data_IF_031417387836
#
_entry.id   IF_031417387836
#
_cell.length_a   1.000
_cell.length_b   1.000
_cell.length_c   1.000
_cell.angle_alpha   90.00
_cell.angle_beta   90.00
_cell.angle_gamma   90.00
#
_symmetry.space_group_name_H-M   'P 1'
#
loop_
_entity.id
_entity.type
_entity.pdbx_description
1 polymer ?
#
# COMPACT_ATOMS: atom_id res chain seq x y z
N UNK A 1 -30.69 -2.73 43.98
CA UNK A 1 -30.10 -3.58 44.12
C UNK A 1 -29.32 -3.44 44.22
N UNK A 2 -28.35 -3.36 45.16
CA UNK A 2 -26.92 -3.38 45.16
C UNK A 2 -26.17 -4.78 45.55
N UNK A 3 -25.05 -4.57 44.37
CA UNK A 3 -24.13 -5.68 45.16
C UNK A 3 -22.65 -5.56 45.08
N UNK A 4 -22.17 -5.11 46.41
CA UNK A 4 -20.66 -4.40 46.70
C UNK A 4 -20.31 -5.52 46.98
N UNK A 5 -18.79 -5.69 46.39
CA UNK A 5 -17.46 -6.20 46.47
C UNK A 5 -16.37 -5.57 47.13
N UNK A 6 -15.87 -5.93 48.47
CA UNK A 6 -14.85 -5.49 48.57
C UNK A 6 -13.67 -6.16 48.25
N UNK A 7 -12.67 -6.09 48.31
CA UNK A 7 -11.53 -6.34 48.16
C UNK A 7 -10.57 -5.78 49.31
N UNK A 8 -10.24 -6.82 50.01
CA UNK A 8 -9.61 -6.06 51.16
C UNK A 8 -7.94 -5.62 50.97
N UNK A 9 -7.26 -4.66 51.70
CA UNK A 9 -6.10 -4.17 51.45
C UNK A 9 -5.16 -4.65 52.35
N UNK A 10 -4.63 -5.69 51.26
CA UNK A 10 -3.11 -5.61 52.42
C UNK A 10 -1.98 -4.90 52.23
N UNK A 11 -1.46 -3.85 53.15
CA UNK A 11 -0.47 -2.63 53.14
C UNK A 11 1.13 -3.13 53.64
N UNK A 12 2.10 -3.20 52.47
CA UNK A 12 3.40 -3.79 53.37
C UNK A 12 4.32 -2.73 52.22
N UNK A 13 4.80 -1.70 52.45
CA UNK A 13 6.47 -1.65 52.79
C UNK A 13 6.94 -0.77 50.91
N UNK A 14 7.38 0.34 51.71
CA UNK A 14 8.43 0.97 50.65
C UNK A 14 8.53 1.53 49.62
N UNK A 15 8.39 2.91 49.41
CA UNK A 15 8.83 3.26 48.05
C UNK A 15 7.66 4.66 47.19
N UNK A 16 7.96 6.30 48.01
CA UNK A 16 7.55 6.78 46.84
C UNK A 16 7.24 6.77 45.57
N UNK A 17 7.05 6.30 44.51
CA UNK A 17 6.53 6.71 43.34
C UNK A 17 5.15 7.25 43.51
N UNK A 18 5.46 8.61 42.64
CA UNK A 18 4.03 9.12 42.40
C UNK A 18 3.54 8.57 41.27
N UNK A 19 1.62 8.08 41.40
CA UNK A 19 0.88 7.60 40.42
C UNK A 19 1.87 8.23 38.86
N UNK A 20 2.45 7.31 38.45
CA UNK A 20 2.26 7.92 36.92
C UNK A 20 0.99 6.98 35.91
N UNK A 21 0.11 8.26 36.31
CA UNK A 21 -1.17 7.42 35.25
C UNK A 21 -0.78 7.50 33.88
N UNK A 22 -1.42 6.72 33.29
CA UNK A 22 -0.75 5.88 31.83
C UNK A 22 -1.46 6.89 31.06
N UNK A 23 -0.98 8.11 30.42
CA UNK A 23 -1.74 9.27 29.81
C UNK A 23 -2.30 7.90 28.39
N UNK A 24 -3.42 7.97 28.39
CA UNK A 24 -4.02 7.12 26.97
C UNK A 24 -4.52 8.28 26.39
N UNK A 25 -3.59 8.66 25.27
CA UNK A 25 -3.57 9.56 24.52
C UNK A 25 -4.59 8.92 23.09
N UNK A 26 -5.72 8.77 23.76
CA UNK A 26 -6.83 8.48 22.24
C UNK A 26 -6.42 9.34 20.90
N UNK A 27 -5.49 8.58 20.49
CA UNK A 27 -5.56 9.26 18.84
C UNK A 27 -7.24 8.80 18.92
N UNK A 28 -7.86 9.79 17.96
CA UNK A 28 -8.38 9.57 17.32
C UNK A 28 -8.46 9.05 15.88
N UNK A 29 -8.58 7.89 15.93
CA UNK A 29 -8.89 8.00 14.10
C UNK A 29 -9.29 8.75 13.41
N UNK A 30 -8.92 9.74 12.93
CA UNK A 30 -9.12 10.43 11.72
C UNK A 30 -9.06 9.68 10.46
N UNK A 31 -10.26 9.23 10.42
CA UNK A 31 -11.10 8.80 9.09
C UNK A 31 -10.17 8.85 7.95
N UNK A 32 -8.90 8.59 7.42
CA UNK A 32 -8.07 8.34 6.26
C UNK A 32 -9.16 8.74 4.95
N UNK A 33 -9.81 9.65 4.66
CA UNK A 33 -11.02 9.82 4.31
C UNK A 33 -11.02 10.84 2.97
N UNK A 34 -9.99 11.45 3.04
CA UNK A 34 -9.13 12.29 1.46
C UNK A 34 -8.23 10.95 0.97
N UNK A 35 -8.77 11.32 -0.43
CA UNK A 35 -8.14 10.32 -1.49
C UNK A 35 -7.04 11.17 -1.32
N UNK A 36 -6.29 10.80 -1.27
CA UNK A 36 -4.59 11.12 -1.11
C UNK A 36 -4.50 11.19 -2.58
N UNK A 37 -4.25 12.99 -2.88
CA UNK A 37 -3.78 13.21 -4.17
C UNK A 37 -2.48 12.38 -4.54
N UNK A 38 -2.37 11.96 -5.62
CA UNK A 38 -1.51 10.73 -5.76
C UNK A 38 -0.30 11.86 -6.74
N UNK A 39 0.53 13.01 -6.07
CA UNK A 39 1.61 13.48 -6.07
C UNK A 39 2.88 13.30 -6.70
N UNK A 40 3.72 13.72 -7.62
CA UNK A 40 5.14 13.88 -8.18
C UNK A 40 6.12 12.90 -7.11
N UNK A 41 6.63 11.83 -6.91
CA UNK A 41 7.54 11.01 -6.01
C UNK A 41 9.26 11.94 -6.46
N UNK A 42 9.61 11.91 -5.64
CA UNK A 42 10.83 12.34 -5.89
C UNK A 42 12.09 11.27 -5.02
N UNK A 43 13.24 11.80 -5.03
CA UNK A 43 14.21 10.91 -3.94
C UNK A 43 15.10 12.02 -2.99
N UNK A 44 14.57 12.22 -1.59
CA UNK A 44 15.66 12.69 -0.66
C UNK A 44 16.04 11.90 0.24
N UNK A 45 17.30 11.80 0.34
CA UNK A 45 18.08 11.07 1.19
C UNK A 45 17.73 9.67 1.71
N UNK A 46 17.61 9.18 0.22
CA UNK A 46 17.61 7.50 0.09
C UNK A 46 15.65 6.84 0.48
N UNK A 47 15.00 8.17 0.38
CA UNK A 47 13.51 7.26 0.91
C UNK A 47 12.85 8.23 -0.62
N UNK A 48 11.70 7.39 -1.03
CA UNK A 48 10.50 8.60 -1.69
C UNK A 48 10.05 9.20 -1.04
N UNK A 49 9.96 10.61 -1.88
CA UNK A 49 8.92 11.47 -0.92
C UNK A 49 8.19 12.44 -2.05
N UNK A 50 6.67 12.83 -1.63
CA UNK A 50 6.25 13.58 -2.35
C UNK A 50 6.21 15.23 -2.48
N UNK A 51 5.71 16.02 -3.59
CA UNK A 51 5.91 17.11 -3.52
C UNK A 51 5.51 17.51 -2.46
N UNK A 52 4.93 17.18 -1.53
CA UNK A 52 4.34 17.77 -0.21
C UNK A 52 5.39 17.62 0.99
N UNK A 53 6.15 16.80 0.32
CA UNK A 53 7.38 16.23 1.38
C UNK A 53 7.16 15.38 2.61
N UNK A 54 5.87 14.47 2.30
CA UNK A 54 5.60 13.29 3.01
C UNK A 54 6.43 12.16 2.19
N UNK A 55 7.25 11.73 3.13
CA UNK A 55 7.65 10.16 3.56
C UNK A 55 6.92 9.09 2.25
N UNK A 56 7.13 8.60 1.41
CA UNK A 56 6.03 7.72 0.65
C UNK A 56 6.81 6.10 0.82
N UNK A 57 5.62 5.35 1.55
CA UNK A 57 6.17 3.96 1.72
C UNK A 57 4.86 3.25 0.02
N UNK A 58 6.37 2.46 -1.19
CA UNK A 58 5.06 2.08 -1.98
C UNK A 58 4.81 0.62 -1.87
N UNK A 59 3.79 0.17 -1.50
CA UNK A 59 3.44 -1.58 -1.48
C UNK A 59 2.49 -2.15 -2.71
N UNK A 60 2.83 -2.64 -2.96
CA UNK A 60 1.85 -3.80 -4.18
C UNK A 60 2.31 -4.93 -5.05
N UNK A 61 1.78 -4.96 -6.13
CA UNK A 61 2.03 -6.05 -6.64
C UNK A 61 2.59 -5.81 -8.26
N UNK A 62 3.60 -6.57 -8.97
CA UNK A 62 3.59 -6.96 -10.55
C UNK A 62 2.44 -7.45 -11.19
N UNK A 63 1.94 -6.33 -12.36
CA UNK A 63 1.41 -6.80 -13.22
C UNK A 63 1.71 -6.65 -14.50
N UNK A 64 1.31 -7.98 -15.08
CA UNK A 64 2.05 -8.63 -16.18
C UNK A 64 1.12 -8.48 -17.20
N UNK A 65 -0.07 -7.78 -17.47
CA UNK A 65 -1.53 -8.03 -18.46
C UNK A 65 -0.88 -7.80 -19.62
N UNK A 66 0.38 -6.81 -19.78
CA UNK A 66 0.87 -6.23 -21.19
C UNK A 66 2.29 -6.67 -21.26
N UNK A 67 3.14 -7.70 -20.81
CA UNK A 67 3.67 -8.39 -20.99
C UNK A 67 3.83 -9.39 -22.16
N UNK A 68 4.66 -9.59 -22.91
CA UNK A 68 4.92 -10.17 -24.24
C UNK A 68 5.99 -11.44 -23.39
N UNK A 69 5.01 -13.09 -23.63
CA UNK A 69 6.02 -14.09 -23.58
C UNK A 69 5.78 -15.35 -24.50
N UNK A 70 6.85 -16.04 -23.83
CA UNK A 70 6.71 -17.13 -25.00
C UNK A 70 5.59 -18.50 -24.62
N UNK A 71 4.85 -18.53 -25.61
CA UNK A 71 4.09 -19.64 -25.69
C UNK A 71 3.93 -20.78 -26.12
N UNK A 72 4.05 -21.89 -24.69
CA UNK A 72 4.63 -23.19 -25.25
C UNK A 72 3.42 -24.16 -25.29
N UNK A 73 2.00 -23.82 -24.74
CA UNK A 73 1.45 -24.33 -24.48
C UNK A 73 0.12 -23.42 -25.55
N UNK A 74 -0.68 -23.53 -26.75
CA UNK A 74 -1.17 -22.46 -27.37
C UNK A 74 -2.97 -21.90 -27.10
N UNK A 75 -2.68 -23.09 -25.65
CA UNK A 75 -4.92 -22.87 -25.77
C UNK A 75 -4.46 -22.46 -24.11
N UNK A 76 -3.50 -21.85 -23.97
CA UNK A 76 -3.42 -21.12 -22.66
C UNK A 76 -3.03 -20.11 -22.58
N UNK A 77 -3.64 -18.75 -22.60
CA UNK A 77 -3.05 -17.37 -22.61
C UNK A 77 -2.10 -17.08 -21.44
N UNK A 78 -1.14 -16.58 -22.44
CA UNK A 78 0.21 -16.29 -21.19
C UNK A 78 0.00 -15.07 -20.20
N UNK A 79 -0.89 -14.46 -20.25
CA UNK A 79 -1.03 -13.16 -19.92
C UNK A 79 -2.69 -13.11 -19.99
N UNK A 80 -3.67 -12.14 -18.30
CA UNK A 80 -4.65 -12.04 -17.96
C UNK A 80 -4.71 -10.77 -18.37
N UNK A 81 -5.98 -9.88 -19.06
CA UNK A 81 -6.25 -9.10 -19.24
C UNK A 81 -6.61 -8.65 -17.41
N UNK A 82 -6.41 -7.24 -17.40
CA UNK A 82 -7.10 -6.48 -16.08
C UNK A 82 -7.76 -6.23 -16.05
N UNK A 83 -9.00 -5.55 -15.08
CA UNK A 83 -10.11 -5.25 -15.53
C UNK A 83 -10.02 -4.14 -13.72
N UNK A 84 -11.43 -3.49 -14.17
CA UNK A 84 -11.61 -2.45 -13.26
C UNK A 84 -11.93 -2.95 -11.32
N UNK A 85 -12.13 -4.38 -11.66
CA UNK A 85 -12.80 -4.90 -10.66
C UNK A 85 -11.23 -5.69 -9.64
N UNK A 86 -10.37 -5.44 -10.57
CA UNK A 86 -9.03 -6.08 -10.56
C UNK A 86 -8.34 -4.78 -9.63
N UNK A 87 -8.18 -3.46 -9.96
CA UNK A 87 -8.19 -2.67 -9.12
C UNK A 87 -8.38 -2.02 -8.01
N UNK A 88 -10.18 -1.98 -8.13
CA UNK A 88 -10.92 -2.15 -7.05
C UNK A 88 -10.54 -2.63 -5.98
N UNK A 89 -10.05 -4.19 -6.24
CA UNK A 89 -9.67 -5.38 -5.38
C UNK A 89 -8.25 -5.14 -4.76
N UNK A 90 -7.75 -4.14 -6.01
CA UNK A 90 -5.89 -4.21 -4.74
C UNK A 90 -6.00 -2.85 -4.07
N UNK A 91 -6.67 -1.75 -4.59
CA UNK A 91 -7.17 -0.48 -3.60
C UNK A 91 -8.03 -0.80 -2.56
N UNK A 92 -8.77 -1.77 -2.10
CA UNK A 92 -8.79 -2.46 -1.04
C UNK A 92 -8.79 -3.41 -0.04
N UNK A 93 -6.88 -3.28 -0.65
CA UNK A 93 -5.74 -4.14 0.26
C UNK A 93 -5.32 -3.22 0.55
N UNK A 94 -5.26 -2.29 0.45
CA UNK A 94 -4.26 -1.36 0.34
C UNK A 94 -2.95 -1.20 -0.32
N UNK A 95 -3.17 -1.50 -1.70
CA UNK A 95 -1.82 -1.30 -2.19
C UNK A 95 -1.92 0.12 -2.76
N UNK A 96 -0.40 1.34 -3.09
CA UNK A 96 -0.69 2.08 -3.37
C UNK A 96 0.59 2.03 -4.26
N UNK A 97 0.86 0.91 -4.87
CA UNK A 97 1.74 1.17 -6.50
C UNK A 97 1.22 -0.17 -7.39
N UNK A 98 1.55 0.12 -8.52
CA UNK A 98 1.79 -1.11 -9.42
C UNK A 98 3.01 -1.48 -10.29
N UNK A 99 3.72 -2.47 -10.63
CA UNK A 99 5.02 -2.61 -11.24
C UNK A 99 4.39 -3.23 -12.38
N UNK A 100 4.15 -2.18 -13.14
CA UNK A 100 3.72 -2.66 -14.79
C UNK A 100 5.07 -2.97 -15.38
N UNK A 101 4.70 -4.56 -15.83
CA UNK A 101 5.66 -5.35 -16.55
C UNK A 101 5.27 -4.47 -18.33
N UNK A 102 6.07 -4.04 -18.91
CA UNK A 102 5.91 -4.02 -20.91
C UNK A 102 7.32 -4.88 -21.33
N UNK A 103 6.79 -5.08 -22.27
CA UNK A 103 7.97 -5.72 -23.10
C UNK A 103 8.33 -5.09 -24.45
N UNK A 104 9.72 -4.45 -24.86
CA UNK A 104 10.43 -3.98 -26.07
C UNK A 104 10.03 -4.22 -27.14
N UNK A 105 10.23 -5.58 -26.94
CA UNK A 105 9.49 -6.06 -28.45
C UNK A 105 7.84 -5.90 -28.76
N UNK A 106 7.21 -5.24 -27.87
CA UNK A 106 6.06 -4.57 -27.77
C UNK A 106 5.72 -3.22 -28.20
N UNK A 107 6.96 -2.38 -27.06
CA UNK A 107 7.16 -0.69 -27.66
C UNK A 107 7.85 -0.98 -29.06
N UNK A 108 8.55 -1.49 -29.18
CA UNK A 108 9.38 -1.67 -30.55
C UNK A 108 9.58 -2.68 -31.12
N UNK A 109 8.52 -3.43 -32.09
CA UNK A 109 8.52 -4.66 -32.78
C UNK A 109 9.56 -4.39 -33.73
N UNK A 110 9.86 -3.65 -34.76
CA UNK A 110 10.59 -3.44 -35.30
C UNK A 110 11.88 -2.11 -35.45
N UNK A 111 12.72 -2.01 -35.61
CA UNK A 111 13.81 -1.58 -35.09
C UNK A 111 13.37 0.41 -35.30
N UNK A 112 13.28 1.29 -34.89
CA UNK A 112 13.02 2.63 -35.36
C UNK A 112 11.31 2.76 -35.35
N UNK A 113 10.83 1.61 -35.03
CA UNK A 113 9.07 1.81 -35.18
C UNK A 113 9.05 1.41 -33.89
N UNK A 114 7.68 2.58 -33.58
CA UNK A 114 7.44 2.15 -32.25
C UNK A 114 5.66 1.99 -32.22
N UNK A 115 5.39 0.72 -31.53
CA UNK A 115 3.70 0.52 -31.60
C UNK A 115 2.92 1.40 -30.54
N UNK A 116 2.44 2.70 -31.55
CA UNK A 116 1.59 3.58 -30.87
C UNK A 116 0.25 2.84 -30.30
N UNK A 117 -0.20 1.90 -30.89
CA UNK A 117 -1.07 1.35 -30.33
C UNK A 117 -1.36 0.41 -28.96
N UNK A 118 -0.11 -0.17 -28.57
CA UNK A 118 0.40 -0.59 -27.60
C UNK A 118 0.94 -0.08 -26.64
N UNK A 119 0.94 2.05 -26.63
CA UNK A 119 1.45 2.64 -25.55
C UNK A 119 0.53 3.34 -25.34
N UNK A 120 -0.77 3.73 -26.37
CA UNK A 120 -2.01 4.40 -25.92
C UNK A 120 -2.50 3.26 -24.94
#
# INVERSE_FOLDING_TARGET
MAVTSQLVVGANGIGGAAPVEPATRALAAESVTDVVELLPLHTAGGRFVDADGRDVILRGANVNSLGEYWQGVPTIEPTLPVTDADWAAMAARGFSVVRLLVTWSRVEPVQGTYDEAYLD
#
